data_IF_773480837951
#
_entry.id   IF_773480837951
#
_cell.length_a   1.000
_cell.length_b   1.000
_cell.length_c   1.000
_cell.angle_alpha   90.00
_cell.angle_beta   90.00
_cell.angle_gamma   90.00
#
_symmetry.space_group_name_H-M   'P 1'
#
loop_
_entity.id
_entity.type
_entity.pdbx_description
1 polymer ?
#
# COMPACT_ATOMS: atom_id res chain seq x y z
N UNK A 1 -8.17 7.33 10.05
CA UNK A 1 -6.92 8.10 9.59
C UNK A 1 -5.63 7.52 9.67
N UNK A 2 -5.61 7.56 8.22
CA UNK A 2 -4.12 7.53 7.85
C UNK A 2 -3.63 8.79 7.88
N UNK A 3 -2.65 9.06 9.14
CA UNK A 3 -2.08 9.89 9.20
C UNK A 3 -0.55 10.12 9.18
N UNK A 4 -0.05 9.10 9.23
CA UNK A 4 1.56 8.83 9.39
C UNK A 4 2.30 8.06 8.66
N UNK A 5 2.05 7.70 7.57
CA UNK A 5 2.69 7.57 6.65
C UNK A 5 3.87 7.91 5.62
N UNK A 6 4.56 8.42 5.74
CA UNK A 6 5.83 10.00 4.86
C UNK A 6 5.79 8.89 3.47
N UNK A 7 5.52 9.09 2.42
CA UNK A 7 5.38 9.29 1.12
C UNK A 7 6.20 9.82 0.46
N UNK A 8 7.33 8.64 -0.81
CA UNK A 8 8.88 9.68 -0.79
C UNK A 8 8.04 11.23 -2.20
N UNK A 9 9.08 11.79 -2.35
CA UNK A 9 8.51 13.08 -2.67
C UNK A 9 7.86 12.55 -4.06
N UNK A 10 7.20 13.08 -4.61
CA UNK A 10 6.16 13.16 -5.86
C UNK A 10 5.41 12.11 -5.88
N UNK A 11 5.32 11.24 -4.85
CA UNK A 11 4.18 10.01 -4.68
C UNK A 11 3.10 10.11 -4.08
N UNK A 12 1.51 10.06 -4.56
CA UNK A 12 0.37 10.37 -4.46
C UNK A 12 -0.57 9.06 -3.16
N UNK A 13 -1.00 9.39 -2.50
CA UNK A 13 -1.99 8.16 -1.90
C UNK A 13 -3.50 8.79 -2.52
N UNK A 14 -4.35 7.80 -2.78
CA UNK A 14 -5.84 8.11 -2.70
C UNK A 14 -6.55 6.67 -2.01
N UNK A 15 -7.68 7.20 -0.85
CA UNK A 15 -8.15 6.37 -0.45
C UNK A 15 -9.17 5.54 -2.06
N UNK A 16 -9.97 4.47 -2.12
CA UNK A 16 -9.94 3.74 -2.84
C UNK A 16 -11.30 3.05 -2.42
N UNK A 17 -12.75 3.13 -2.62
CA UNK A 17 -13.62 2.19 -2.16
C UNK A 17 -14.09 1.56 -2.65
N UNK A 18 -13.09 0.58 -3.51
CA UNK A 18 -13.42 -0.94 -3.85
C UNK A 18 -12.10 -1.29 -3.63
N UNK A 19 -11.07 -1.02 -3.66
CA UNK A 19 -9.83 -1.98 -3.64
C UNK A 19 -8.66 -1.28 -2.15
N UNK A 20 -9.12 -0.30 -1.43
CA UNK A 20 -8.49 -0.26 -0.01
C UNK A 20 -7.52 1.33 -0.04
N UNK A 21 -6.12 1.38 -0.36
CA UNK A 21 -5.61 2.75 -0.73
C UNK A 21 -4.43 1.89 -1.57
N UNK A 22 -4.42 3.03 -2.76
CA UNK A 22 -3.68 3.21 -4.01
C UNK A 22 -2.69 3.93 -3.77
N UNK A 23 -1.23 3.37 -3.70
CA UNK A 23 -0.32 4.74 -3.99
C UNK A 23 -0.18 4.87 -5.69
N UNK A 24 0.30 5.58 -5.60
CA UNK A 24 1.00 5.73 -7.16
C UNK A 24 2.24 6.95 -6.89
N UNK A 25 3.38 5.85 -8.03
CA UNK A 25 4.34 6.39 -8.11
C UNK A 25 4.76 6.80 -9.56
N UNK A 26 5.44 7.67 -9.92
CA UNK A 26 6.38 7.93 -11.40
C UNK A 26 6.44 6.50 -12.37
N UNK A 27 6.98 5.57 -11.43
CA UNK A 27 7.59 4.73 -12.11
C UNK A 27 6.01 3.13 -12.39
N UNK A 28 5.18 3.32 -11.30
CA UNK A 28 4.30 2.45 -10.86
C UNK A 28 3.09 2.85 -9.75
N UNK A 29 2.25 1.51 -9.72
CA UNK A 29 1.41 2.00 -8.40
C UNK A 29 1.66 0.37 -7.64
N UNK A 30 1.10 0.88 -6.61
CA UNK A 30 0.47 -0.42 -5.41
C UNK A 30 -0.85 -0.27 -4.73
N UNK A 31 -1.40 -1.31 -4.52
CA UNK A 31 -2.62 -0.97 -4.03
C UNK A 31 -2.76 -1.72 -2.92
N UNK A 32 -2.98 -1.39 -1.84
CA UNK A 32 -2.87 -1.81 -0.27
C UNK A 32 -4.25 -2.05 0.56
N UNK A 33 -4.96 -3.04 0.80
CA UNK A 33 -6.10 -3.35 0.78
C UNK A 33 -6.00 -3.89 2.68
N UNK A 34 -6.66 -2.90 3.54
CA UNK A 34 -6.33 -3.20 5.24
C UNK A 34 -7.22 -3.94 5.29
N UNK A 35 -8.31 -4.88 4.98
CA UNK A 35 -9.35 -5.89 5.01
C UNK A 35 -8.38 -6.94 4.84
N UNK A 36 -7.92 -7.32 3.65
CA UNK A 36 -7.18 -8.18 3.58
C UNK A 36 -5.64 -8.33 4.19
N UNK A 37 -5.45 -7.10 4.60
CA UNK A 37 -4.29 -7.16 5.29
C UNK A 37 -2.84 -6.75 4.44
N UNK A 38 -2.89 -7.05 2.97
CA UNK A 38 -2.01 -7.14 2.49
C UNK A 38 -1.80 -5.65 0.81
N UNK A 39 -0.98 -6.01 -0.08
CA UNK A 39 -0.77 -5.13 -0.81
C UNK A 39 -0.25 -5.92 -2.01
N UNK A 40 -0.26 -5.20 -3.28
CA UNK A 40 -0.33 -5.69 -4.76
C UNK A 40 0.13 -4.79 -5.47
N UNK A 41 1.57 -4.50 -6.34
CA UNK A 41 2.03 -3.76 -7.33
C UNK A 41 0.96 -3.48 -8.91
N UNK A 42 0.81 -2.99 -8.50
CA UNK A 42 0.02 -1.94 -9.83
C UNK A 42 -1.71 -1.81 -9.35
N UNK A 43 -2.83 -1.25 -9.46
CA UNK A 43 -3.56 -0.50 -9.41
C UNK A 43 -4.82 -2.05 -10.06
N UNK A 44 -4.61 -2.53 -8.94
CA UNK A 44 -5.46 -3.97 -9.29
C UNK A 44 -5.69 -4.17 -7.92
N UNK A 45 -7.00 -5.55 -7.46
CA UNK A 45 -7.53 -5.98 -6.12
C UNK A 45 -6.75 -6.48 -5.75
N UNK A 46 -6.32 -6.72 -4.24
CA UNK A 46 -5.82 -7.06 -3.61
C UNK A 46 -6.32 -9.03 -3.13
N UNK A 47 -5.80 -10.19 -3.82
CA UNK A 47 -6.92 -11.27 -3.81
C UNK A 47 -6.48 -12.35 -3.16
N UNK A 48 -4.97 -11.73 -2.29
CA UNK A 48 -4.92 -13.22 -1.05
C UNK A 48 -4.63 -11.94 0.47
N UNK A 49 -4.77 -13.13 1.18
CA UNK A 49 -4.98 -12.24 2.31
C UNK A 49 -3.19 -12.21 2.83
N UNK A 50 -3.08 -11.36 3.85
CA UNK A 50 -1.54 -11.15 4.12
C UNK A 50 -1.48 -11.41 5.54
N UNK A 51 0.15 -11.96 6.11
CA UNK A 51 0.66 -12.25 7.06
C UNK A 51 0.51 -11.15 8.45
N UNK A 52 -0.06 -10.06 7.59
CA UNK A 52 -0.09 -8.62 8.87
C UNK A 52 -0.67 -8.70 10.17
N UNK A 53 0.15 -9.04 10.79
CA UNK A 53 -0.86 -9.22 12.46
C UNK A 53 0.27 -8.35 13.44
N UNK A 54 -0.90 -8.37 15.03
CA UNK A 54 -0.32 -7.57 16.05
C UNK A 54 -0.09 -5.85 15.57
N UNK A 55 0.35 -5.27 16.79
CA UNK A 55 0.20 -4.20 17.31
C UNK A 55 1.37 -3.60 15.97
N UNK A 56 1.37 -2.30 15.38
CA UNK A 56 1.99 -1.59 14.52
C UNK A 56 1.93 -2.45 12.94
N UNK A 57 1.06 -3.59 12.84
CA UNK A 57 0.65 -4.26 10.97
C UNK A 57 0.16 -3.44 10.21
N UNK A 58 -0.20 -2.27 10.91
CA UNK A 58 -0.71 -0.98 9.50
C UNK A 58 0.97 -0.74 8.27
N UNK A 59 1.31 -0.22 9.88
CA UNK A 59 2.99 0.82 9.28
C UNK A 59 3.86 -0.17 8.50
N UNK A 60 3.99 -1.44 9.07
CA UNK A 60 4.65 -2.16 8.41
C UNK A 60 4.14 -2.95 7.23
N UNK A 61 2.59 -2.80 6.75
CA UNK A 61 2.36 -2.58 5.30
C UNK A 61 2.03 -2.26 4.67
N UNK A 62 2.34 -0.91 4.86
CA UNK A 62 2.53 0.66 4.01
C UNK A 62 4.36 0.50 3.59
N UNK A 63 4.67 0.60 4.78
CA UNK A 63 6.35 0.45 4.60
C UNK A 63 6.64 -0.68 3.45
N UNK A 64 6.16 -1.79 3.87
CA UNK A 64 6.14 -3.06 2.59
C UNK A 64 6.06 -2.87 1.27
N UNK A 65 4.90 -1.86 1.24
CA UNK A 65 4.07 -1.64 0.10
C UNK A 65 4.93 -0.76 -0.55
N UNK A 66 5.54 0.64 0.03
CA UNK A 66 6.26 1.27 -0.41
C UNK A 66 7.48 0.69 -1.27
N UNK A 67 8.61 0.05 -0.17
CA UNK A 67 9.80 -0.63 -0.27
C UNK A 67 9.61 -1.85 -2.23
N UNK A 68 8.41 -2.26 -1.57
CA UNK A 68 8.19 -3.04 -3.03
C UNK A 68 7.87 -2.67 -3.97
N UNK A 69 7.14 -1.07 -4.11
CA UNK A 69 7.19 -0.21 -5.31
C UNK A 69 8.54 0.61 -5.79
N UNK A 70 9.16 1.07 -4.58
CA UNK A 70 10.51 1.30 -5.31
C UNK A 70 11.76 0.36 -5.60
N UNK A 71 11.38 -0.89 -5.11
CA UNK A 71 12.25 -2.00 -5.80
C UNK A 71 11.47 -2.64 -7.14
N UNK A 72 10.36 -1.94 -7.42
CA UNK A 72 9.96 -2.53 -8.65
C UNK A 72 9.95 -1.29 -10.10
N UNK A 73 11.13 -0.06 -9.75
CA UNK A 73 11.66 0.47 -10.27
C UNK A 73 12.46 -0.19 -11.89
#
# INVERSE_FOLDING_TARGET
MIEDIELPKGWKLRPDTQYGVVITAPHGSVTIDITMRNFVLGERMVMSYGKYSRRGWRKRLFQDAIQALEKAK
#
